data_IF_803194849868
#
_entry.id   IF_803194849868
#
_cell.length_a   1.000
_cell.length_b   1.000
_cell.length_c   1.000
_cell.angle_alpha   90.00
_cell.angle_beta   90.00
_cell.angle_gamma   90.00
#
_symmetry.space_group_name_H-M   'P 1'
#
loop_
_entity.id
_entity.type
_entity.pdbx_description
1 polymer ?
#
# COMPACT_ATOMS: atom_id res chain seq x y z
N UNK A 1 61.32 -4.18 45.47
CA UNK A 1 60.39 -3.56 44.37
C UNK A 1 59.69 -4.07 43.90
N UNK A 2 58.77 -3.90 44.43
CA UNK A 2 57.08 -4.41 44.29
C UNK A 2 56.13 -3.58 44.63
N UNK A 3 55.54 -2.21 44.21
CA UNK A 3 55.24 -0.98 44.59
C UNK A 3 54.47 0.11 43.10
N UNK A 4 55.14 -0.28 41.91
CA UNK A 4 54.72 0.72 40.86
C UNK A 4 54.38 0.10 40.10
N UNK A 5 53.57 -1.46 39.70
CA UNK A 5 53.05 -2.11 39.01
C UNK A 5 51.32 -1.93 39.53
N UNK A 6 51.09 -2.07 40.84
CA UNK A 6 49.56 -1.46 41.25
C UNK A 6 48.94 -0.60 40.80
N UNK A 7 49.65 0.69 40.56
CA UNK A 7 49.37 1.77 40.09
C UNK A 7 48.99 2.10 38.49
N UNK A 8 49.72 1.30 38.20
CA UNK A 8 49.29 1.43 36.42
C UNK A 8 48.25 0.71 36.10
N UNK A 9 47.73 -0.64 36.99
CA UNK A 9 46.37 -1.51 36.56
C UNK A 9 45.25 -0.87 37.15
N UNK A 10 45.37 0.16 38.47
CA UNK A 10 44.44 1.30 38.91
C UNK A 10 43.98 2.03 37.67
N UNK A 11 44.32 2.30 36.47
CA UNK A 11 44.13 3.61 35.65
C UNK A 11 43.65 2.94 35.12
N UNK A 12 43.89 1.38 34.66
CA UNK A 12 43.25 0.45 33.23
C UNK A 12 41.65 0.07 33.51
N UNK A 13 41.64 0.30 34.71
CA UNK A 13 39.92 0.01 34.90
C UNK A 13 38.68 1.20 34.89
N UNK A 14 39.19 2.76 35.00
CA UNK A 14 38.41 3.70 35.38
C UNK A 14 38.31 4.89 33.75
N UNK A 15 37.52 3.74 32.73
CA UNK A 15 37.22 4.77 31.53
C UNK A 15 36.52 4.04 30.70
N UNK A 16 35.17 3.24 31.08
CA UNK A 16 33.88 3.37 30.27
C UNK A 16 33.05 4.23 31.08
N UNK A 17 33.33 5.47 30.75
CA UNK A 17 31.86 6.60 31.21
C UNK A 17 30.95 5.68 30.92
N UNK A 18 30.02 5.29 31.91
CA UNK A 18 28.52 5.47 32.03
C UNK A 18 28.00 5.80 30.77
N UNK A 19 27.03 5.06 30.11
CA UNK A 19 26.06 5.16 29.46
C UNK A 19 25.06 5.72 30.41
N UNK A 20 24.73 6.83 30.38
CA UNK A 20 23.65 7.24 31.24
C UNK A 20 22.21 6.53 30.22
N UNK A 21 21.82 5.40 30.80
CA UNK A 21 20.76 4.81 30.63
C UNK A 21 19.62 6.29 30.51
N UNK A 22 19.51 6.87 28.89
CA UNK A 22 18.71 7.29 28.57
C UNK A 22 17.10 6.72 29.64
N UNK A 23 16.73 7.95 30.68
CA UNK A 23 15.31 7.12 31.47
C UNK A 23 14.34 7.86 30.24
N UNK A 24 14.19 7.07 29.12
CA UNK A 24 12.79 6.94 28.35
C UNK A 24 11.91 7.12 29.41
N UNK A 25 10.88 8.64 29.18
CA UNK A 25 10.09 9.07 30.11
C UNK A 25 9.09 7.91 29.92
N UNK A 26 8.73 7.16 30.30
CA UNK A 26 7.16 5.85 30.13
C UNK A 26 6.01 6.97 30.13
N UNK A 27 6.23 8.25 30.44
CA UNK A 27 4.89 9.09 30.75
C UNK A 27 4.76 9.91 29.27
N UNK A 28 5.61 9.52 28.24
CA UNK A 28 5.55 10.36 27.02
C UNK A 28 4.60 9.43 25.49
N UNK A 29 4.10 8.30 26.32
CA UNK A 29 3.01 7.42 25.82
C UNK A 29 1.66 8.21 25.69
N UNK A 30 0.93 8.96 25.00
CA UNK A 30 -0.60 9.77 25.00
C UNK A 30 -1.35 8.49 25.03
N UNK A 31 -2.30 8.55 26.56
CA UNK A 31 -3.45 7.06 26.47
C UNK A 31 -4.33 7.39 25.84
N UNK A 32 -4.21 8.34 24.51
CA UNK A 32 -5.06 8.07 23.72
C UNK A 32 -4.15 7.71 22.43
N UNK A 33 -4.58 6.33 22.16
CA UNK A 33 -4.58 5.56 20.59
C UNK A 33 -5.91 6.58 19.56
N UNK A 34 -6.05 7.72 19.45
CA UNK A 34 -6.93 7.98 18.90
C UNK A 34 -7.16 7.51 17.31
N UNK A 35 -8.68 6.63 17.24
CA UNK A 35 -9.01 5.23 16.58
C UNK A 35 -9.02 5.95 15.28
N UNK A 36 -8.12 5.36 14.85
CA UNK A 36 -7.98 5.50 13.08
C UNK A 36 -9.61 6.26 13.21
N UNK A 37 -9.51 7.81 11.87
CA UNK A 37 -10.48 8.15 11.42
C UNK A 37 -11.27 7.70 10.66
N UNK A 38 -12.43 6.76 11.06
CA UNK A 38 -13.46 5.61 10.60
C UNK A 38 -13.45 6.18 8.91
N UNK A 39 -12.58 5.43 7.89
CA UNK A 39 -12.65 5.15 6.49
C UNK A 39 -14.53 5.03 6.54
N UNK A 40 -15.12 5.39 5.74
CA UNK A 40 -16.28 5.32 5.11
C UNK A 40 -15.99 5.12 3.28
N UNK A 41 -15.60 3.34 2.96
CA UNK A 41 -15.74 3.23 1.76
C UNK A 41 -17.06 3.49 1.55
N UNK A 42 -17.20 4.64 0.08
CA UNK A 42 -18.12 4.83 -0.50
C UNK A 42 -18.28 3.60 -1.44
N UNK A 43 -19.36 2.66 -1.17
CA UNK A 43 -19.65 1.89 -1.99
C UNK A 43 -19.80 2.28 -3.42
N UNK A 44 -19.02 1.51 -4.65
CA UNK A 44 -19.07 2.75 -5.89
C UNK A 44 -20.31 2.05 -6.52
N UNK A 45 -20.71 0.99 -6.77
CA UNK A 45 -21.83 0.58 -7.45
C UNK A 45 -23.75 0.29 -6.55
N UNK A 46 -24.53 1.07 -6.61
CA UNK A 46 -25.79 0.86 -6.09
C UNK A 46 -26.02 -0.75 -6.21
N UNK A 47 -25.72 -1.51 -7.08
CA UNK A 47 -25.64 -2.81 -6.64
C UNK A 47 -24.69 -3.48 -5.71
N UNK A 48 -24.16 -3.32 -5.23
CA UNK A 48 -23.15 -3.87 -4.09
C UNK A 48 -24.25 -3.31 -2.71
N UNK A 49 -25.42 -2.39 -2.41
CA UNK A 49 -26.14 -2.68 -1.48
C UNK A 49 -26.78 -3.76 -1.44
N UNK A 50 -27.34 -4.08 -2.50
CA UNK A 50 -28.33 -5.39 -2.35
C UNK A 50 -27.71 -6.47 -1.64
N UNK A 51 -29.05 -7.18 -1.08
CA UNK A 51 -29.03 -8.28 -0.20
C UNK A 51 -28.82 -9.61 -1.16
N UNK A 52 -27.94 -10.12 -1.33
CA UNK A 52 -27.79 -11.03 -2.33
C UNK A 52 -28.90 -12.16 -2.48
N UNK A 53 -29.16 -12.69 -3.79
CA UNK A 53 -30.42 -13.45 -3.46
C UNK A 53 -30.11 -14.77 -4.48
N UNK A 54 -30.82 -15.94 -3.66
CA UNK A 54 -30.49 -17.35 -3.92
C UNK A 54 -31.19 -17.37 -5.36
N UNK A 55 -32.32 -17.09 -5.39
CA UNK A 55 -32.88 -17.45 -6.66
C UNK A 55 -34.12 -18.53 -6.73
N UNK A 56 -34.76 -19.22 -7.00
CA UNK A 56 -35.78 -19.99 -7.21
C UNK A 56 -35.48 -21.47 -7.44
N UNK A 57 -34.08 -21.78 -8.59
CA UNK A 57 -33.25 -22.86 -8.47
C UNK A 57 -32.78 -23.27 -7.27
N UNK A 58 -32.44 -24.62 -7.64
CA UNK A 58 -32.15 -25.28 -6.39
C UNK A 58 -30.47 -25.78 -6.39
N UNK A 59 -30.06 -25.57 -7.13
CA UNK A 59 -28.45 -25.83 -7.36
C UNK A 59 -27.48 -25.51 -6.24
N UNK A 60 -26.42 -25.61 -6.12
CA UNK A 60 -25.41 -25.25 -4.60
C UNK A 60 -24.37 -24.60 -4.92
N UNK A 61 -24.38 -23.71 -5.89
CA UNK A 61 -23.31 -23.09 -6.49
C UNK A 61 -23.09 -21.70 -5.63
N UNK A 62 -21.32 -22.13 -4.91
CA UNK A 62 -20.30 -21.18 -4.35
C UNK A 62 -20.21 -19.59 -4.71
N UNK A 63 -21.22 -18.42 -4.77
CA UNK A 63 -20.64 -17.14 -5.43
C UNK A 63 -20.24 -16.33 -4.21
N UNK A 64 -19.97 -15.18 -5.15
CA UNK A 64 -19.43 -14.33 -3.75
C UNK A 64 -20.14 -13.22 -4.12
N UNK A 65 -20.68 -12.24 -3.18
CA UNK A 65 -21.74 -10.54 -2.71
C UNK A 65 -20.67 -9.97 -1.78
N UNK A 66 -20.74 -8.55 -2.28
CA UNK A 66 -20.65 -7.58 -1.70
C UNK A 66 -21.01 -7.73 -0.65
N UNK A 67 -20.84 -7.25 0.97
CA UNK A 67 -21.48 -6.93 2.22
C UNK A 67 -21.22 -5.46 2.49
N UNK A 68 -21.76 -4.56 2.62
CA UNK A 68 -21.30 -3.15 2.67
C UNK A 68 -20.95 -2.59 4.38
N UNK A 69 -21.95 -4.27 5.09
CA UNK A 69 -21.45 -3.77 6.68
C UNK A 69 -20.17 -4.23 7.08
N UNK A 70 -19.60 -5.15 6.25
CA UNK A 70 -18.34 -5.59 6.99
C UNK A 70 -17.28 -4.59 5.75
N UNK A 71 -18.08 -4.33 4.35
CA UNK A 71 -17.13 -3.52 3.33
C UNK A 71 -16.21 -4.44 2.40
N UNK A 72 -16.78 -5.97 2.90
CA UNK A 72 -15.61 -7.15 2.46
C UNK A 72 -16.56 -7.90 1.22
N UNK A 73 -16.26 -8.46 0.47
CA UNK A 73 -17.06 -9.61 -0.23
C UNK A 73 -17.03 -10.83 0.52
N UNK A 74 -18.32 -11.76 0.39
CA UNK A 74 -18.53 -13.13 1.51
C UNK A 74 -18.94 -13.81 0.15
N UNK A 75 -18.97 -14.87 0.56
CA UNK A 75 -19.41 -16.59 -0.11
C UNK A 75 -20.33 -16.27 0.11
N UNK A 76 -21.78 -17.32 -1.03
CA UNK A 76 -22.95 -17.17 0.02
C UNK A 76 -23.97 -18.73 -1.33
N UNK A 77 -24.30 -18.81 -1.43
CA UNK A 77 -24.92 -20.29 -2.13
C UNK A 77 -25.68 -19.73 -3.18
N UNK A 78 -25.85 -19.40 -4.07
CA UNK A 78 -26.81 -18.94 -5.58
C UNK A 78 -27.42 -20.47 -6.51
N UNK A 79 -28.63 -20.09 -6.50
CA UNK A 79 -29.62 -21.82 -6.70
C UNK A 79 -29.16 -21.92 -8.12
N UNK A 80 -28.52 -20.93 -9.36
CA UNK A 80 -28.34 -21.17 -10.27
C UNK A 80 -28.92 -20.56 -11.33
N UNK A 81 -29.86 -19.63 -11.19
CA UNK A 81 -30.86 -18.88 -11.57
C UNK A 81 -31.77 -18.43 -11.16
N UNK A 82 -31.71 -16.71 -12.34
CA UNK A 82 -32.18 -15.11 -11.71
C UNK A 82 -31.15 -14.90 -10.38
N UNK A 83 -31.58 -14.07 -9.39
CA UNK A 83 -31.57 -13.21 -8.36
C UNK A 83 -31.23 -12.02 -8.43
N UNK A 84 -29.86 -11.45 -8.11
CA UNK A 84 -29.86 -9.57 -8.14
C UNK A 84 -27.86 -9.76 -8.88
N UNK A 85 -28.10 -8.47 -9.03
CA UNK A 85 -26.45 -8.26 -9.74
C UNK A 85 -25.17 -8.47 -8.39
N UNK A 86 -25.42 -8.57 -7.00
CA UNK A 86 -24.74 -8.72 -6.10
C UNK A 86 -24.14 -10.00 -6.09
N UNK A 87 -23.80 -10.59 -6.91
CA UNK A 87 -22.95 -11.72 -7.76
C UNK A 87 -21.75 -11.82 -8.62
N UNK A 88 -20.77 -12.76 -8.18
CA UNK A 88 -19.70 -12.28 -8.72
C UNK A 88 -19.06 -14.09 -8.92
N UNK A 89 -18.05 -14.30 -9.39
CA UNK A 89 -17.46 -15.38 -9.58
C UNK A 89 -16.32 -15.39 -8.87
N UNK A 90 -15.88 -14.38 -8.52
CA UNK A 90 -14.30 -14.24 -7.41
C UNK A 90 -14.48 -13.47 -6.43
N UNK A 91 -13.74 -13.40 -5.54
CA UNK A 91 -13.68 -12.39 -4.34
C UNK A 91 -12.89 -11.02 -5.43
N UNK A 92 -12.18 -11.14 -6.11
CA UNK A 92 -11.50 -10.55 -7.13
C UNK A 92 -12.31 -9.13 -7.98
N UNK A 93 -13.17 -9.93 -8.75
CA UNK A 93 -14.01 -9.01 -9.21
C UNK A 93 -15.16 -8.74 -8.47
N UNK A 94 -15.59 -9.05 -7.63
CA UNK A 94 -16.18 -8.56 -6.40
C UNK A 94 -16.15 -7.40 -5.67
N UNK A 95 -14.53 -7.37 -4.89
CA UNK A 95 -13.97 -6.37 -4.60
C UNK A 95 -13.82 -5.07 -5.71
N UNK A 96 -13.16 -5.63 -7.07
CA UNK A 96 -12.93 -4.59 -7.96
C UNK A 96 -14.20 -3.42 -8.48
N UNK A 97 -15.46 -4.72 -8.59
CA UNK A 97 -16.76 -3.86 -8.78
C UNK A 97 -17.30 -2.96 -8.11
N UNK A 98 -17.36 -3.76 -6.55
CA UNK A 98 -18.00 -2.68 -5.48
C UNK A 98 -17.12 -1.81 -4.69
N UNK A 99 -15.77 -1.77 -5.00
CA UNK A 99 -14.74 -0.80 -4.36
C UNK A 99 -14.31 0.07 -5.50
N UNK A 100 -13.86 -0.18 -6.52
CA UNK A 100 -13.49 0.99 -7.37
C UNK A 100 -14.15 2.15 -7.94
N UNK A 101 -13.44 3.00 -7.58
CA UNK A 101 -14.42 3.93 -8.45
C UNK A 101 -14.73 4.68 -9.53
N UNK A 102 -15.55 4.54 -9.95
CA UNK A 102 -16.22 4.93 -11.08
C UNK A 102 -15.27 6.24 -12.00
N UNK A 103 -14.50 5.88 -13.06
CA UNK A 103 -14.10 7.44 -13.95
C UNK A 103 -12.70 7.94 -13.42
N UNK A 104 -12.13 6.86 -12.19
CA UNK A 104 -10.60 6.95 -12.37
C UNK A 104 -9.62 5.92 -12.48
N UNK A 105 -9.00 6.43 -13.24
CA UNK A 105 -7.68 5.60 -14.21
C UNK A 105 -7.15 5.17 -13.05
N UNK A 106 -6.79 4.12 -12.93
CA UNK A 106 -5.78 3.75 -12.31
C UNK A 106 -4.45 4.05 -12.24
N UNK A 107 -3.46 4.48 -11.83
CA UNK A 107 -1.71 4.73 -12.17
C UNK A 107 -1.07 3.50 -13.37
N UNK A 108 -0.83 4.35 -14.27
CA UNK A 108 0.27 3.64 -14.81
C UNK A 108 1.27 2.67 -14.30
N UNK A 109 2.39 2.98 -13.35
CA UNK A 109 2.74 2.25 -12.84
C UNK A 109 1.97 0.89 -12.15
N UNK A 110 1.09 0.62 -11.49
CA UNK A 110 0.35 -0.31 -11.23
C UNK A 110 0.21 -1.52 -12.58
N UNK A 111 0.38 -1.02 -13.71
CA UNK A 111 0.78 -2.19 -14.83
C UNK A 111 2.12 -2.76 -14.71
N UNK A 112 2.89 -2.07 -13.88
CA UNK A 112 4.59 -2.37 -14.71
C UNK A 112 5.05 -3.91 -13.81
N UNK A 113 5.44 -4.31 -14.34
CA UNK A 113 5.75 -5.60 -13.30
C UNK A 113 6.61 -5.13 -12.38
N UNK A 114 6.60 -5.73 -11.07
CA UNK A 114 7.77 -5.89 -10.08
C UNK A 114 9.14 -5.40 -10.15
N UNK A 115 10.30 -4.07 -10.13
CA UNK A 115 11.36 -4.25 -10.05
C UNK A 115 12.34 -4.61 -8.96
N UNK A 116 12.97 -5.91 -8.73
CA UNK A 116 13.34 -5.96 -7.22
C UNK A 116 14.68 -5.25 -7.23
N UNK A 117 15.51 -4.25 -8.35
CA UNK A 117 16.31 -2.85 -8.12
C UNK A 117 17.54 -3.90 -8.06
N UNK A 118 18.70 -2.92 -7.51
CA UNK A 118 20.30 -3.64 -7.67
C UNK A 118 20.78 -3.60 -6.70
N UNK A 119 20.32 -3.70 -5.54
CA UNK A 119 21.01 -3.81 -4.17
C UNK A 119 21.49 -5.12 -3.34
N UNK A 120 21.45 -5.36 -2.24
CA UNK A 120 21.44 -6.59 -1.34
C UNK A 120 20.49 -6.48 0.13
N UNK A 121 19.82 -5.43 -0.08
CA UNK A 121 18.74 -5.83 0.82
C UNK A 121 17.70 -7.37 0.87
N UNK A 122 17.11 -7.08 2.22
CA UNK A 122 15.80 -8.02 2.08
C UNK A 122 14.28 -7.58 2.64
N UNK A 123 13.94 -6.31 2.07
CA UNK A 123 13.01 -5.78 2.73
C UNK A 123 11.34 -6.66 1.99
N UNK A 124 10.40 -6.68 2.76
CA UNK A 124 9.36 -7.40 2.38
C UNK A 124 8.51 -6.00 1.86
N UNK A 125 7.74 -6.17 0.68
CA UNK A 125 7.14 -5.11 -0.13
C UNK A 125 5.84 -5.72 -0.75
N UNK A 126 5.06 -5.10 -1.40
CA UNK A 126 3.92 -5.53 -2.11
C UNK A 126 3.77 -5.06 -3.19
N UNK A 127 3.06 -5.73 -4.43
CA UNK A 127 3.08 -5.24 -5.89
C UNK A 127 1.99 -5.56 -6.48
N UNK A 128 1.59 -4.95 -7.22
CA UNK A 128 0.10 -5.36 -7.70
C UNK A 128 0.42 -6.02 -9.28
N UNK A 129 -0.28 -7.18 -9.36
CA UNK A 129 -0.49 -8.11 -10.07
C UNK A 129 -1.40 -7.94 -11.42
N UNK A 130 -1.05 -7.32 -12.46
CA UNK A 130 -2.21 -6.99 -13.12
C UNK A 130 -2.50 -8.19 -14.13
N UNK A 131 -2.42 -9.22 -13.91
CA UNK A 131 -2.66 -10.32 -14.58
C UNK A 131 -3.97 -10.97 -13.43
N UNK A 132 -3.37 -11.25 -12.45
CA UNK A 132 -4.15 -11.59 -11.04
C UNK A 132 -5.16 -10.54 -10.06
N UNK A 133 -4.84 -9.47 -10.65
CA UNK A 133 -5.67 -8.63 -9.75
C UNK A 133 -5.58 -8.13 -9.15
N UNK A 134 -4.57 -8.95 -8.27
CA UNK A 134 -4.04 -8.73 -6.44
C UNK A 134 -2.80 -7.99 -5.88
N UNK A 135 -2.55 -7.47 -5.22
CA UNK A 135 -1.09 -7.30 -4.43
C UNK A 135 -0.66 -8.34 -3.44
N UNK A 136 0.57 -8.60 -4.53
CA UNK A 136 1.16 -10.19 -3.39
C UNK A 136 2.73 -9.12 -2.80
N UNK A 137 2.61 -9.86 -1.87
CA UNK A 137 3.89 -9.72 -1.02
C UNK A 137 5.30 -10.39 -1.82
N UNK A 138 6.46 -9.08 -1.69
CA UNK A 138 7.49 -9.62 -2.58
C UNK A 138 9.04 -9.18 -1.54
N UNK A 139 10.11 -9.55 -2.02
CA UNK A 139 11.27 -9.26 -1.45
C UNK A 139 11.97 -8.06 -2.55
N UNK A 140 11.90 -6.37 -1.68
CA UNK A 140 12.88 -5.97 -2.64
C UNK A 140 14.07 -5.99 -1.99
N UNK A 141 15.21 -5.20 -2.78
CA UNK A 141 16.58 -5.12 -2.73
C UNK A 141 16.97 -3.99 -1.95
N UNK A 142 16.14 -2.71 -1.63
CA UNK A 142 16.41 -1.57 -1.14
C UNK A 142 16.98 -0.67 -2.00
N UNK A 143 17.07 -0.62 -3.30
CA UNK A 143 17.11 0.80 -4.52
C UNK A 143 17.26 0.14 -5.67
N UNK A 144 16.97 1.51 -6.55
CA UNK A 144 16.20 1.05 -7.98
C UNK A 144 14.81 0.64 -7.70
N UNK A 145 14.38 0.11 -8.64
CA UNK A 145 13.18 -0.42 -8.95
C UNK A 145 12.22 0.71 -9.54
N UNK A 146 10.74 0.24 -9.21
CA UNK A 146 9.58 1.20 -9.99
C UNK A 146 8.79 1.08 -8.65
N UNK A 147 7.86 1.72 -9.44
CA UNK A 147 6.31 2.13 -8.27
C UNK A 147 5.65 1.60 -8.12
N UNK A 148 5.63 0.37 -8.82
CA UNK A 148 4.78 -0.96 -8.42
C UNK A 148 5.54 -1.95 -6.82
N UNK A 149 5.51 -0.46 -5.81
CA UNK A 149 6.54 -1.43 -4.96
C UNK A 149 5.94 -0.44 -3.63
N UNK A 150 5.24 -0.92 -2.98
CA UNK A 150 4.05 -0.82 -1.85
C UNK A 150 5.07 -1.08 0.00
N UNK A 151 4.52 -0.40 0.44
CA UNK A 151 5.38 -0.94 1.85
C UNK A 151 4.13 -1.65 2.80
N UNK A 152 2.78 -1.66 2.28
CA UNK A 152 2.08 -2.50 2.61
C UNK A 152 0.95 -3.24 1.72
N UNK A 153 0.04 -3.85 1.88
CA UNK A 153 -1.04 -4.62 0.97
C UNK A 153 -1.87 -4.07 0.85
N UNK A 154 -2.71 -2.93 1.49
CA UNK A 154 -3.90 -1.89 1.64
C UNK A 154 -3.39 -1.04 0.68
N UNK A 155 -2.47 -0.33 1.05
CA UNK A 155 -1.73 0.87 0.31
C UNK A 155 -1.56 0.35 -1.59
N UNK A 156 -1.08 -0.97 -1.23
CA UNK A 156 -0.90 -1.10 -2.64
C UNK A 156 -2.60 -1.73 -3.01
N UNK A 157 -3.43 -1.96 -2.37
CA UNK A 157 -4.74 -2.24 -3.05
C UNK A 157 -5.61 -1.17 -2.74
N UNK A 158 -5.46 -0.01 -2.20
CA UNK A 158 -6.20 1.22 -2.23
C UNK A 158 -5.69 1.97 -3.29
N UNK A 159 -4.14 1.79 -4.37
CA UNK A 159 -4.07 2.66 -5.04
C UNK A 159 -4.34 1.61 -6.30
N UNK A 160 -3.81 0.76 -6.34
CA UNK A 160 -3.41 0.10 -7.96
C UNK A 160 -4.94 -1.05 -7.84
N UNK A 161 -5.71 -1.69 -6.81
CA UNK A 161 -6.71 -2.62 -7.14
C UNK A 161 -7.83 -1.30 -6.97
N UNK A 162 -8.40 -0.71 -6.24
CA UNK A 162 -9.45 -0.12 -6.11
C UNK A 162 -9.29 1.32 -6.63
N UNK A 163 -8.38 1.68 -7.45
CA UNK A 163 -7.84 3.17 -7.63
C UNK A 163 -8.37 4.42 -6.49
N UNK A 164 -8.32 4.35 -5.45
CA UNK A 164 -8.42 5.42 -3.96
C UNK A 164 -7.09 6.72 -4.39
N UNK A 165 -6.86 7.04 -5.45
CA UNK A 165 -5.53 8.01 -5.35
C UNK A 165 -6.03 9.22 -4.35
N UNK A 166 -6.60 9.54 -4.25
CA UNK A 166 -6.78 10.58 -3.18
C UNK A 166 -6.83 10.39 -0.71
N UNK A 167 -6.95 9.11 -1.06
CA UNK A 167 -6.73 8.70 0.08
C UNK A 167 -5.16 8.88 0.53
N UNK A 168 -4.14 9.33 0.15
CA UNK A 168 -3.04 9.50 0.25
C UNK A 168 -2.22 10.88 0.00
N UNK A 169 -3.57 12.02 -0.96
CA UNK A 169 -3.14 13.21 -0.92
C UNK A 169 -3.33 14.60 0.34
N UNK A 170 -3.92 13.76 1.17
CA UNK A 170 -4.20 14.65 2.49
C UNK A 170 -3.77 13.24 4.10
N UNK A 171 -2.62 13.62 3.81
CA UNK A 171 -1.92 13.63 5.75
C UNK A 171 -0.76 14.65 5.57
N UNK A 172 -1.30 15.60 5.76
CA UNK A 172 -0.24 16.49 6.54
C UNK A 172 -0.74 16.44 7.80
N UNK A 173 -0.03 15.53 8.54
CA UNK A 173 -0.61 15.48 10.12
C UNK A 173 0.94 16.23 10.82
N UNK A 174 0.49 17.55 11.02
CA UNK A 174 0.90 18.51 12.09
C UNK A 174 1.20 17.38 13.36
N UNK A 175 2.05 17.03 13.86
CA UNK A 175 2.02 16.65 15.23
C UNK A 175 3.57 17.51 15.51
N UNK A 176 3.44 18.15 16.71
CA UNK A 176 4.51 19.05 17.26
C UNK A 176 5.61 19.66 16.74
N UNK A 177 5.21 20.79 15.08
CA UNK A 177 6.23 21.35 14.84
C UNK A 177 7.07 20.76 13.63
N UNK A 178 7.31 19.52 13.69
CA UNK A 178 8.35 19.07 12.40
C UNK A 178 6.99 17.82 11.60
N UNK A 179 6.75 18.50 10.07
CA UNK A 179 5.97 17.72 9.24
C UNK A 179 6.85 16.73 9.10
N UNK A 180 6.95 15.18 9.66
CA UNK A 180 7.07 14.35 9.19
C UNK A 180 6.21 14.07 7.96
N UNK A 181 6.77 13.67 6.43
CA UNK A 181 6.33 13.33 5.45
C UNK A 181 7.08 12.28 5.11
N UNK A 182 6.22 10.89 5.14
CA UNK A 182 6.40 9.49 4.87
C UNK A 182 6.59 10.11 2.95
N UNK A 183 7.42 11.08 2.45
CA UNK A 183 7.65 10.83 1.07
C UNK A 183 8.77 9.33 0.52
N UNK A 184 7.73 8.63 0.13
CA UNK A 184 8.29 7.80 -0.79
C UNK A 184 9.18 8.76 -1.90
N UNK A 185 10.86 8.69 -2.02
CA UNK A 185 11.04 9.81 -1.92
C UNK A 185 10.75 10.60 -3.71
N UNK A 186 10.28 11.45 -4.27
CA UNK A 186 10.66 11.70 -5.59
C UNK A 186 11.74 11.42 -5.85
N UNK A 187 12.00 10.58 -6.36
CA UNK A 187 13.38 10.26 -6.97
C UNK A 187 13.38 11.17 -8.31
N UNK A 188 14.09 12.57 -7.87
CA UNK A 188 14.70 13.32 -8.89
C UNK A 188 15.00 12.41 -10.47
N UNK A 189 14.08 13.41 -11.20
CA UNK A 189 14.40 13.17 -12.48
C UNK A 189 13.43 14.50 -13.28
N UNK A 190 13.91 15.28 -12.47
CA UNK A 190 13.41 16.71 -13.42
C UNK A 190 14.45 17.66 -13.51
N UNK A 191 15.48 17.49 -14.36
CA UNK A 191 16.18 18.72 -15.33
C UNK A 191 15.88 18.31 -16.41
N UNK A 192 15.03 19.22 -17.50
CA UNK A 192 15.17 20.67 -18.17
C UNK A 192 16.18 20.11 -19.22
N UNK A 193 15.44 21.13 -20.31
CA UNK A 193 15.99 21.93 -20.91
C UNK A 193 15.38 21.56 -22.31
N UNK A 194 14.29 22.22 -23.11
CA UNK A 194 14.86 23.48 -23.99
C UNK A 194 15.36 22.65 -25.54
N UNK A 195 14.21 22.93 -26.25
CA UNK A 195 14.23 23.39 -27.50
C UNK A 195 13.34 23.23 -28.38
N UNK A 196 12.08 23.90 -29.08
CA UNK A 196 11.26 23.66 -30.10
C UNK A 196 12.14 23.16 -31.15
N UNK A 197 11.77 22.25 -32.00
CA UNK A 197 12.19 22.02 -33.45
C UNK A 197 10.92 21.34 -34.39
N UNK A 198 10.08 22.08 -35.16
CA UNK A 198 9.70 21.88 -35.72
C UNK A 198 10.19 21.36 -36.95
N UNK A 199 10.23 19.93 -37.35
CA UNK A 199 10.34 19.39 -38.23
C UNK A 199 9.00 18.43 -39.08
N UNK A 200 8.33 18.87 -39.40
CA UNK A 200 7.54 17.55 -40.50
C UNK A 200 8.82 17.28 -41.46
N UNK A 201 9.00 15.77 -41.57
CA UNK A 201 8.99 15.05 -42.87
C UNK A 201 7.98 14.60 -43.89
N UNK A 202 7.54 14.66 -44.36
CA UNK A 202 6.73 13.96 -45.29
C UNK A 202 7.63 12.88 -45.85
N UNK A 203 7.36 11.63 -45.88
CA UNK A 203 7.54 10.54 -46.89
C UNK A 203 6.36 10.10 -47.59
N UNK A 204 5.75 9.98 -48.53
CA UNK A 204 5.42 9.49 -49.30
C UNK A 204 5.14 8.11 -49.74
N UNK A 205 4.10 7.29 -49.51
CA UNK A 205 3.76 5.98 -50.00
C UNK A 205 3.97 5.66 -51.18
N UNK A 206 5.03 4.75 -51.52
CA UNK A 206 4.92 4.03 -52.80
C UNK A 206 4.30 2.93 -52.53
#
# INVERSE_FOLDING_TARGET
>A
MISVLLWTLYVYVCNVQRVETVKIFKNFIPSEIKTFTKYHPTVASKTCMLIPENGPCRSKITMWYFNPGTKSCEQFTWGGCQGNGNRFDSNEECLDYCLSKPGKRRPRYCSLAFDYGFCFGASERYFYDSKWKVCKSTIYSGCGGNKNNFYSKEQCDQICRFGNVDVFKKTSTTVGGKKVIIINPENSNRNRGSQRGTTKANSTKT
#
